data_IF_503629097773
#
_entry.id   IF_503629097773
#
_cell.length_a   1.000
_cell.length_b   1.000
_cell.length_c   1.000
_cell.angle_alpha   90.00
_cell.angle_beta   90.00
_cell.angle_gamma   90.00
#
_symmetry.space_group_name_H-M   'P 1'
#
loop_
_entity.id
_entity.type
_entity.pdbx_description
1 polymer ?
#
# COMPACT_ATOMS: atom_id res chain seq x y z
N UNK A 1 -40.45 1.43 -12.13
CA UNK A 1 -39.83 1.89 -13.50
C UNK A 1 -38.40 2.77 -12.41
N UNK A 2 -37.41 2.54 -11.70
CA UNK A 2 -36.09 3.36 -11.31
C UNK A 2 -35.42 3.01 -11.69
N UNK A 3 -34.69 2.26 -12.48
CA UNK A 3 -33.35 1.63 -12.65
C UNK A 3 -32.19 2.64 -13.01
N UNK A 4 -31.31 2.81 -12.50
CA UNK A 4 -30.01 3.55 -13.57
C UNK A 4 -29.00 4.61 -12.99
N UNK A 5 -28.93 4.24 -11.67
CA UNK A 5 -27.60 5.25 -11.21
C UNK A 5 -27.89 4.94 -9.77
N UNK A 6 -26.59 3.68 -9.76
CA UNK A 6 -25.67 3.37 -8.36
C UNK A 6 -24.43 2.44 -8.85
N UNK A 7 -24.23 2.20 -10.24
CA UNK A 7 -23.24 1.41 -10.39
C UNK A 7 -22.06 1.93 -11.26
N UNK A 8 -22.33 3.32 -10.85
CA UNK A 8 -20.66 4.21 -12.02
C UNK A 8 -19.30 4.10 -10.59
N UNK A 9 -18.91 3.46 -9.86
CA UNK A 9 -18.05 3.91 -8.85
C UNK A 9 -17.00 2.63 -8.88
N UNK A 10 -17.29 1.56 -9.47
CA UNK A 10 -16.55 0.12 -9.14
C UNK A 10 -15.51 0.16 -10.32
N UNK A 11 -15.04 1.30 -11.13
CA UNK A 11 -13.95 0.85 -12.43
C UNK A 11 -12.71 1.44 -12.09
N UNK A 12 -11.78 1.00 -11.20
CA UNK A 12 -10.54 1.32 -11.08
C UNK A 12 -10.20 0.48 -9.95
N UNK A 13 -8.31 1.38 -10.02
CA UNK A 13 -8.03 0.99 -8.66
C UNK A 13 -8.15 1.43 -7.25
N UNK A 14 -7.83 0.42 -6.60
CA UNK A 14 -8.31 0.86 -4.90
C UNK A 14 -8.10 2.41 -4.74
N UNK A 15 -9.27 2.76 -4.41
CA UNK A 15 -8.68 4.24 -4.18
C UNK A 15 -8.85 4.02 -2.41
N UNK A 16 -8.58 4.00 -2.00
CA UNK A 16 -8.33 4.48 -0.26
C UNK A 16 -9.20 4.49 0.79
N UNK A 17 -10.53 3.90 1.20
CA UNK A 17 -11.09 4.69 2.07
C UNK A 17 -10.32 5.91 2.82
N UNK A 18 -9.19 5.05 3.73
CA UNK A 18 -8.46 5.55 4.94
C UNK A 18 -7.66 6.70 4.14
N UNK A 19 -7.58 7.15 3.37
CA UNK A 19 -6.74 8.82 3.44
C UNK A 19 -7.44 9.79 3.91
N UNK A 20 -9.22 10.20 3.43
CA UNK A 20 -9.90 11.21 3.66
C UNK A 20 -9.87 11.40 5.70
N UNK A 21 -10.36 9.96 5.85
CA UNK A 21 -10.84 9.92 7.74
C UNK A 21 -9.78 10.21 8.18
N UNK A 22 -8.63 9.34 7.86
CA UNK A 22 -7.27 9.48 8.64
C UNK A 22 -6.34 10.52 8.36
N UNK A 23 -6.56 11.01 7.05
CA UNK A 23 -5.79 12.48 7.44
C UNK A 23 -6.54 13.51 8.12
N UNK A 24 -7.54 12.94 8.46
CA UNK A 24 -8.44 14.70 8.78
C UNK A 24 -8.65 13.75 10.69
N UNK A 25 -8.09 12.64 10.95
CA UNK A 25 -7.71 12.11 11.81
C UNK A 25 -6.11 12.27 12.68
N UNK A 26 -5.23 11.98 11.74
CA UNK A 26 -3.56 12.58 12.13
C UNK A 26 -3.54 13.77 11.74
N UNK A 27 -4.18 14.45 11.37
CA UNK A 27 -4.07 16.08 11.25
C UNK A 27 -4.69 16.59 12.70
N UNK A 28 -6.04 15.97 13.45
CA UNK A 28 -6.23 16.06 14.54
C UNK A 28 -5.21 15.69 15.62
N UNK A 29 -5.16 14.62 15.66
CA UNK A 29 -4.13 14.13 16.63
C UNK A 29 -2.76 14.72 16.78
N UNK A 30 -2.53 15.42 15.80
CA UNK A 30 -1.18 16.49 15.50
C UNK A 30 -1.02 17.83 15.65
N UNK A 31 -2.62 18.31 16.16
CA UNK A 31 -2.82 19.54 16.27
C UNK A 31 -3.00 19.74 17.82
N UNK A 32 -3.27 19.06 18.84
CA UNK A 32 -2.91 18.86 19.94
C UNK A 32 -1.73 20.06 20.63
N UNK A 33 -1.75 21.49 20.47
CA UNK A 33 -0.45 21.55 20.74
C UNK A 33 -0.09 22.70 20.22
N UNK A 34 0.08 23.85 20.63
CA UNK A 34 0.15 25.45 20.88
C UNK A 34 -0.99 26.21 21.17
N UNK A 35 -1.98 26.96 21.78
CA UNK A 35 -2.77 28.16 22.09
C UNK A 35 -1.38 29.52 21.38
N UNK A 36 -2.16 30.40 21.23
CA UNK A 36 -2.07 31.84 20.92
C UNK A 36 -0.52 32.62 21.24
N UNK A 37 -0.29 33.99 20.50
CA UNK A 37 0.05 35.24 20.23
C UNK A 37 0.13 35.97 18.76
N UNK A 38 -0.61 37.25 19.02
CA UNK A 38 -0.60 38.13 17.92
C UNK A 38 0.41 38.59 18.18
N UNK A 39 0.93 39.58 17.51
CA UNK A 39 1.74 40.75 17.33
C UNK A 39 1.66 41.25 15.43
N UNK A 40 1.60 42.47 15.64
CA UNK A 40 1.78 43.10 14.12
C UNK A 40 2.66 44.05 13.74
N UNK A 41 3.69 44.03 12.89
CA UNK A 41 3.70 45.18 12.26
C UNK A 41 5.44 45.01 11.25
N UNK A 42 4.55 45.27 9.75
CA UNK A 42 5.44 45.87 8.92
C UNK A 42 6.87 45.90 8.03
N UNK A 43 7.15 45.06 6.99
CA UNK A 43 7.91 45.15 5.78
C UNK A 43 9.24 44.85 5.45
N UNK A 44 9.78 44.09 5.11
CA UNK A 44 10.89 44.13 3.76
C UNK A 44 11.08 42.55 3.51
N UNK A 45 10.21 42.41 2.11
CA UNK A 45 10.55 41.24 1.35
C UNK A 45 11.21 40.26 1.30
N UNK A 46 12.00 39.38 2.39
CA UNK A 46 13.10 38.08 1.55
C UNK A 46 12.59 37.07 0.62
N UNK A 47 13.48 36.26 0.47
CA UNK A 47 12.57 35.30 -0.05
C UNK A 47 11.99 34.19 0.52
N UNK A 48 10.94 33.57 0.28
CA UNK A 48 9.55 33.81 0.36
C UNK A 48 9.25 33.07 1.70
N UNK A 49 9.01 33.11 2.91
CA UNK A 49 9.49 32.52 4.06
C UNK A 49 8.90 31.75 4.44
N UNK A 50 8.95 29.90 3.94
CA UNK A 50 8.38 28.84 4.36
C UNK A 50 7.42 28.88 5.76
N UNK A 51 6.45 28.97 5.15
CA UNK A 51 4.77 28.29 6.37
C UNK A 51 5.41 27.39 7.25
N UNK A 52 5.26 27.83 8.36
CA UNK A 52 5.14 26.42 9.54
C UNK A 52 4.66 25.82 9.01
N UNK A 53 3.83 25.00 7.91
CA UNK A 53 2.96 24.34 7.84
C UNK A 53 3.87 23.28 7.02
N UNK A 54 4.49 24.44 5.60
CA UNK A 54 5.57 23.55 5.40
C UNK A 54 6.65 23.19 5.32
N UNK A 55 7.46 23.28 6.37
CA UNK A 55 8.52 23.23 7.29
C UNK A 55 8.04 22.17 8.32
N UNK A 56 6.74 21.73 8.45
CA UNK A 56 5.99 20.21 9.61
C UNK A 56 6.05 19.28 8.10
N UNK A 57 5.36 19.36 6.81
CA UNK A 57 5.06 18.39 6.24
C UNK A 57 6.88 18.35 5.62
N UNK A 58 7.57 18.91 5.54
CA UNK A 58 9.24 18.66 4.90
C UNK A 58 9.61 17.61 5.95
N UNK A 59 9.83 18.31 7.57
CA UNK A 59 10.37 17.71 8.58
C UNK A 59 9.93 16.28 8.63
N UNK A 60 8.18 15.61 8.11
CA UNK A 60 7.49 14.33 8.27
C UNK A 60 8.29 13.98 7.78
N UNK A 61 8.15 14.47 5.98
CA UNK A 61 8.56 13.51 4.69
C UNK A 61 10.04 13.41 4.85
N UNK A 62 11.09 14.18 5.64
CA UNK A 62 12.37 13.55 5.99
C UNK A 62 12.73 12.38 6.99
N UNK A 63 11.55 12.26 7.87
CA UNK A 63 12.13 11.72 9.09
C UNK A 63 11.29 10.46 8.68
N UNK A 64 9.97 10.31 7.63
CA UNK A 64 9.81 8.99 7.01
C UNK A 64 10.82 8.01 6.17
N UNK A 65 11.47 9.26 5.37
CA UNK A 65 12.75 8.67 4.79
C UNK A 65 13.82 8.26 5.38
N UNK A 66 13.89 8.72 6.56
CA UNK A 66 14.92 8.03 7.42
C UNK A 66 14.19 6.80 7.88
N UNK A 67 13.55 6.62 8.55
CA UNK A 67 12.40 5.64 9.01
C UNK A 67 12.68 4.65 8.31
N UNK A 68 12.08 4.79 6.64
CA UNK A 68 12.19 3.51 5.61
C UNK A 68 13.54 3.04 5.41
N UNK A 69 14.57 3.82 5.62
CA UNK A 69 16.21 3.62 5.44
C UNK A 69 16.67 3.07 6.48
N UNK A 70 16.28 3.36 7.81
CA UNK A 70 16.26 2.39 8.89
C UNK A 70 15.89 0.97 9.04
N UNK A 71 14.74 1.26 8.74
CA UNK A 71 13.49 -0.21 8.68
C UNK A 71 14.21 -1.09 8.37
N UNK A 72 14.61 -0.68 6.78
CA UNK A 72 14.70 -1.79 5.81
C UNK A 72 16.49 -2.44 5.83
N UNK A 73 16.80 -1.37 6.83
CA UNK A 73 18.51 -2.43 6.85
C UNK A 73 18.90 -3.02 8.58
N UNK A 74 17.89 -2.55 9.18
CA UNK A 74 17.97 -2.44 10.98
C UNK A 74 16.92 -3.79 11.45
N UNK A 75 15.79 -3.74 10.56
CA UNK A 75 14.49 -4.02 11.11
C UNK A 75 14.43 -3.24 12.31
N UNK A 76 12.79 -3.98 12.49
CA UNK A 76 12.28 -2.89 13.39
C UNK A 76 12.60 -2.77 14.86
N UNK A 77 13.19 -3.97 15.57
CA UNK A 77 14.14 -3.70 16.76
C UNK A 77 15.39 -2.81 17.05
N UNK A 78 16.01 -3.00 15.65
CA UNK A 78 17.13 -2.52 15.69
C UNK A 78 16.90 -1.06 15.11
N UNK A 79 15.81 -0.11 15.13
CA UNK A 79 15.22 1.43 14.64
C UNK A 79 15.19 2.08 16.07
N UNK A 80 15.51 3.25 16.11
CA UNK A 80 15.15 4.27 17.47
C UNK A 80 14.57 5.22 16.89
N UNK A 81 13.40 5.64 17.42
CA UNK A 81 13.40 7.54 17.19
C UNK A 81 14.44 8.42 16.80
N UNK A 82 15.56 7.80 17.93
CA UNK A 82 16.61 9.13 17.81
C UNK A 82 17.52 8.76 17.25
N UNK A 83 17.85 7.62 16.06
CA UNK A 83 18.16 7.55 15.14
C UNK A 83 17.41 8.46 13.93
N UNK A 84 16.38 8.13 14.09
CA UNK A 84 15.24 8.69 12.78
C UNK A 84 15.93 10.31 12.31
N UNK A 85 15.59 10.79 13.67
CA UNK A 85 15.99 11.78 13.83
C UNK A 85 17.08 12.62 13.40
N UNK A 86 18.14 11.80 13.71
CA UNK A 86 19.78 12.22 13.63
C UNK A 86 19.71 11.67 11.71
N UNK A 87 19.57 10.62 11.78
CA UNK A 87 19.66 10.03 10.33
C UNK A 87 18.40 10.92 9.32
N UNK A 88 17.48 11.97 9.28
CA UNK A 88 16.99 12.64 8.57
C UNK A 88 17.49 14.23 9.06
N UNK A 89 18.73 14.55 9.30
CA UNK A 89 19.40 15.74 9.59
C UNK A 89 18.86 16.62 10.37
N UNK A 90 18.05 16.01 12.08
CA UNK A 90 17.63 17.13 12.63
C UNK A 90 18.24 16.42 13.83
N UNK A 91 17.66 16.96 15.50
CA UNK A 91 17.89 16.41 16.79
C UNK A 91 17.62 14.90 16.82
N UNK A 92 18.24 14.52 17.97
CA UNK A 92 17.44 13.05 18.62
C UNK A 92 16.34 12.98 19.09
N UNK A 93 15.81 14.32 19.61
CA UNK A 93 14.40 14.30 20.08
C UNK A 93 13.27 14.78 18.97
N UNK A 94 13.54 15.06 17.67
CA UNK A 94 13.09 15.54 16.50
C UNK A 94 12.13 14.53 16.25
N UNK A 95 11.74 13.06 16.28
CA UNK A 95 11.52 11.92 15.83
C UNK A 95 10.40 12.09 17.19
N UNK A 96 10.59 11.83 17.92
CA UNK A 96 10.09 11.50 19.30
C UNK A 96 8.78 12.41 19.37
N UNK A 97 9.19 14.11 19.49
CA UNK A 97 8.48 15.18 19.60
C UNK A 97 7.73 15.27 18.09
N UNK A 98 7.68 14.79 17.24
CA UNK A 98 6.77 14.74 15.75
C UNK A 98 5.78 13.15 16.15
N UNK A 99 6.20 12.24 16.04
CA UNK A 99 5.14 11.20 16.25
C UNK A 99 4.77 10.50 17.63
N UNK A 100 5.46 10.87 18.47
CA UNK A 100 5.21 10.57 19.73
C UNK A 100 5.95 9.27 20.48
N UNK A 101 5.31 8.32 19.39
CA UNK A 101 5.92 6.65 19.67
C UNK A 101 6.35 6.32 18.35
N UNK A 102 7.22 5.44 18.42
CA UNK A 102 7.76 4.39 17.46
C UNK A 102 6.40 3.80 16.52
N UNK A 103 5.53 2.92 17.35
CA UNK A 103 4.38 2.86 16.81
C UNK A 103 3.88 3.40 15.76
N UNK A 104 3.51 4.87 16.65
CA UNK A 104 2.76 6.31 15.72
C UNK A 104 4.15 6.30 14.21
N UNK A 105 5.10 6.50 14.13
CA UNK A 105 6.05 6.50 13.31
C UNK A 105 6.06 5.84 12.25
N UNK A 106 5.62 4.31 12.38
CA UNK A 106 5.39 3.07 11.74
C UNK A 106 3.92 3.58 11.10
N UNK A 107 3.09 3.83 11.18
CA UNK A 107 1.65 4.06 11.28
C UNK A 107 1.74 5.10 9.95
N UNK A 108 2.14 6.04 10.39
CA UNK A 108 2.49 7.46 9.47
C UNK A 108 3.75 6.76 7.94
N UNK A 109 4.45 5.80 8.60
CA UNK A 109 5.46 4.95 7.15
C UNK A 109 4.34 4.30 6.47
N UNK A 110 3.47 3.54 7.01
CA UNK A 110 3.09 2.18 6.05
C UNK A 110 1.95 2.90 5.44
N UNK A 111 0.94 4.21 5.51
CA UNK A 111 0.58 5.23 4.87
C UNK A 111 1.34 5.63 4.10
N UNK A 112 2.50 5.76 4.47
CA UNK A 112 3.35 6.59 3.38
C UNK A 112 3.11 5.69 2.32
N UNK A 113 4.32 4.49 2.28
CA UNK A 113 4.69 3.38 1.45
C UNK A 113 3.12 3.06 0.98
N UNK A 114 1.92 2.83 1.42
CA UNK A 114 0.81 3.02 0.80
C UNK A 114 0.63 3.98 -0.48
N UNK A 115 0.31 5.26 0.29
CA UNK A 115 0.40 6.38 -0.81
C UNK A 115 0.68 6.52 -2.01
N UNK A 116 2.13 5.94 -2.02
CA UNK A 116 3.32 5.63 -3.17
C UNK A 116 2.57 4.35 -3.48
N UNK A 117 2.31 3.36 -3.97
CA UNK A 117 1.92 2.23 -4.10
C UNK A 117 0.22 2.93 -4.64
N UNK A 118 -0.48 3.19 -4.41
CA UNK A 118 -1.90 3.81 -4.46
C UNK A 118 -1.64 5.12 -5.95
N UNK A 119 -0.71 5.76 -5.71
CA UNK A 119 -0.48 6.84 -7.21
C UNK A 119 0.50 5.99 -8.35
N UNK A 120 1.24 4.72 -7.81
CA UNK A 120 1.75 3.64 -9.35
C UNK A 120 0.43 3.45 -9.46
N UNK A 121 -0.83 3.22 -9.06
CA UNK A 121 -1.72 2.16 -9.41
C UNK A 121 -2.26 3.04 -10.16
N UNK A 122 -2.85 4.19 -9.97
CA UNK A 122 -3.60 5.58 -10.42
C UNK A 122 -2.75 5.94 -11.67
N UNK A 123 -0.88 5.71 -11.83
CA UNK A 123 -0.14 6.46 -13.04
C UNK A 123 -0.48 4.86 -14.30
N UNK A 124 -0.80 3.90 -13.37
CA UNK A 124 -0.94 2.62 -14.16
C UNK A 124 -2.53 2.92 -15.41
N UNK A 125 -2.54 1.93 -16.85
CA UNK A 125 -3.34 1.71 -16.86
C UNK A 125 -5.01 1.52 -16.31
N UNK A 126 -6.01 1.45 -16.80
CA UNK A 126 -7.18 1.06 -15.53
C UNK A 126 -7.80 0.02 -16.53
N UNK A 127 -7.40 -1.06 -16.32
CA UNK A 127 -8.27 -2.23 -16.59
C UNK A 127 -9.70 -2.63 -16.62
N UNK A 128 -10.57 -2.97 -17.44
CA UNK A 128 -12.01 -3.19 -16.66
C UNK A 128 -12.08 -4.04 -15.61
N UNK A 129 -13.05 -3.75 -15.21
CA UNK A 129 -13.35 -4.61 -13.29
C UNK A 129 -13.59 -5.73 -13.53
N UNK A 130 -12.89 -7.19 -12.97
CA UNK A 130 -12.92 -8.39 -12.71
C UNK A 130 -11.82 -8.78 -12.85
N UNK A 131 -11.30 -10.30 -13.93
CA UNK A 131 -10.12 -10.98 -13.64
C UNK A 131 -9.05 -9.71 -14.37
N UNK A 132 -9.66 -8.75 -15.08
CA UNK A 132 -8.80 -8.29 -15.70
C UNK A 132 -7.79 -7.27 -14.93
N UNK A 133 -8.86 -6.49 -13.68
CA UNK A 133 -8.67 -5.76 -12.69
C UNK A 133 -7.65 -6.19 -11.67
N UNK A 134 -7.83 -7.30 -11.57
CA UNK A 134 -6.70 -8.62 -10.49
C UNK A 134 -5.62 -8.64 -11.10
N UNK A 135 -5.16 -9.05 -12.71
CA UNK A 135 -4.23 -9.18 -13.86
C UNK A 135 -3.31 -8.21 -13.74
N UNK A 136 -4.40 -6.57 -13.26
CA UNK A 136 -3.87 -5.79 -13.26
C UNK A 136 -2.80 -5.13 -12.35
N UNK A 137 -4.04 -5.47 -10.81
CA UNK A 137 -3.20 -5.46 -9.63
C UNK A 137 -2.01 -6.13 -9.76
N UNK A 138 -1.74 -7.37 -10.42
CA UNK A 138 -0.45 -8.27 -10.27
C UNK A 138 0.46 -7.54 -10.90
N UNK A 139 0.74 -7.05 -11.98
CA UNK A 139 1.70 -6.44 -13.19
C UNK A 139 1.77 -5.08 -12.45
N UNK A 140 1.23 -4.45 -11.47
CA UNK A 140 1.72 -3.07 -11.30
C UNK A 140 2.35 -3.72 -9.66
N UNK A 141 1.99 -4.68 -9.23
CA UNK A 141 3.08 -5.08 -7.42
C UNK A 141 4.46 -5.52 -8.19
N UNK A 142 4.13 -6.10 -9.60
CA UNK A 142 5.67 -7.16 -9.58
C UNK A 142 5.99 -5.95 -10.65
N UNK A 143 5.75 -4.92 -11.14
CA UNK A 143 6.46 -4.02 -11.92
C UNK A 143 6.70 -2.85 -11.20
N UNK A 144 7.00 -2.48 -10.30
CA UNK A 144 7.20 -1.01 -9.01
C UNK A 144 8.21 -0.37 -9.64
N UNK A 145 8.23 0.69 -9.42
CA UNK A 145 9.30 1.82 -9.70
C UNK A 145 10.61 1.35 -8.69
N UNK A 146 10.58 1.61 -7.44
CA UNK A 146 11.96 1.23 -6.57
C UNK A 146 12.47 0.49 -6.96
N UNK A 147 13.67 0.65 -7.56
CA UNK A 147 14.59 0.08 -7.90
C UNK A 147 14.97 -1.02 -6.99
N UNK A 148 15.65 -0.68 -5.78
CA UNK A 148 15.47 -1.31 -4.56
C UNK A 148 15.00 -1.70 -3.71
N UNK A 149 13.16 -1.85 -4.20
CA UNK A 149 12.47 -2.42 -3.38
C UNK A 149 12.22 -1.98 -2.03
N UNK A 150 12.66 -0.62 -1.64
CA UNK A 150 12.99 -0.77 0.29
C UNK A 150 11.34 -0.86 0.42
N UNK A 151 10.41 0.09 -0.28
CA UNK A 151 8.82 0.46 -0.10
C UNK A 151 8.70 -1.25 0.18
N UNK A 152 8.51 -1.99 -0.58
CA UNK A 152 8.06 -3.72 -0.33
C UNK A 152 8.60 -3.80 0.69
N UNK A 153 10.30 -3.91 0.85
CA UNK A 153 10.96 -4.94 1.68
C UNK A 153 10.24 -4.57 3.38
N UNK A 154 10.40 -3.05 3.17
CA UNK A 154 9.71 -2.52 4.65
C UNK A 154 8.25 -2.88 4.92
N UNK A 155 7.34 -3.05 4.05
CA UNK A 155 6.38 -3.54 4.49
C UNK A 155 6.07 -4.88 4.69
N UNK A 156 6.89 -5.70 4.21
CA UNK A 156 7.29 -7.32 4.24
C UNK A 156 7.45 -7.41 6.01
N UNK A 157 8.96 -6.30 6.34
CA UNK A 157 8.98 -6.44 7.65
C UNK A 157 7.83 -5.85 8.83
N UNK A 158 6.58 -4.84 8.47
CA UNK A 158 5.85 -4.45 9.22
C UNK A 158 5.54 -5.82 9.22
N UNK A 159 4.92 -6.07 8.21
CA UNK A 159 3.81 -7.30 8.14
C UNK A 159 4.55 -8.88 9.36
N UNK A 160 5.98 -8.49 9.37
CA UNK A 160 6.20 -9.78 9.57
C UNK A 160 6.09 -9.38 11.50
N UNK A 161 6.58 -8.34 11.35
CA UNK A 161 6.87 -7.51 13.20
C UNK A 161 5.21 -7.72 13.39
N UNK A 162 4.15 -7.49 12.76
CA UNK A 162 2.31 -7.47 13.34
C UNK A 162 2.23 -8.76 13.95
N UNK A 163 2.79 -9.65 13.20
CA UNK A 163 2.97 -11.53 13.85
C UNK A 163 2.69 -11.85 14.83
N UNK A 164 3.79 -11.05 15.88
CA UNK A 164 3.98 -10.89 17.12
C UNK A 164 2.73 -10.40 17.82
N UNK A 165 2.93 -11.19 19.21
CA UNK A 165 1.59 -11.27 20.00
C UNK A 165 1.34 -10.01 20.75
N UNK A 166 2.72 -9.07 21.08
CA UNK A 166 3.16 -7.87 21.77
C UNK A 166 3.00 -6.54 20.53
N UNK A 167 3.07 -7.15 19.07
CA UNK A 167 3.15 -6.56 18.06
C UNK A 167 2.34 -4.90 18.41
N UNK A 168 3.42 -3.61 18.58
CA UNK A 168 2.14 -2.26 18.44
C UNK A 168 1.93 -1.19 16.79
N UNK A 169 1.66 -2.62 16.08
CA UNK A 169 2.09 -2.14 14.75
C UNK A 169 0.33 -3.34 13.96
N UNK A 170 0.32 -4.13 14.46
CA UNK A 170 -0.88 -5.70 14.14
C UNK A 170 -2.23 -4.70 13.81
N UNK A 171 -2.94 -3.47 14.18
CA UNK A 171 -3.81 -2.90 13.90
C UNK A 171 -3.69 -2.08 12.92
N UNK A 172 -2.56 -0.95 12.86
CA UNK A 172 -2.06 -0.77 11.48
C UNK A 172 -2.09 -1.25 10.31
N UNK A 173 -1.07 -2.74 10.68
CA UNK A 173 -1.32 -3.60 9.25
C UNK A 173 -2.34 -3.96 8.71
N UNK A 174 -3.72 -4.78 10.18
CA UNK A 174 -4.98 -5.11 9.50
C UNK A 174 -6.20 -4.28 8.97
N UNK A 175 -5.36 -2.47 9.24
CA UNK A 175 -6.41 -2.08 8.36
C UNK A 175 -5.91 -1.71 7.04
N UNK A 176 -4.70 -1.54 6.84
CA UNK A 176 -4.14 -1.57 5.60
C UNK A 176 -4.53 -2.34 5.26
N UNK A 177 -4.50 -4.13 5.18
CA UNK A 177 -4.90 -4.97 4.22
C UNK A 177 -6.07 -4.95 4.09
N UNK A 178 -7.19 -4.74 5.12
CA UNK A 178 -8.42 -5.15 5.13
C UNK A 178 -9.61 -4.22 3.57
N UNK A 179 -9.17 -3.10 3.23
CA UNK A 179 -9.04 -2.48 2.10
C UNK A 179 -8.60 -3.04 0.55
N UNK A 180 -7.88 -3.57 0.54
CA UNK A 180 -7.14 -4.10 -0.47
C UNK A 180 -7.65 -5.25 -0.97
N UNK A 181 -8.03 -6.40 0.57
CA UNK A 181 -8.57 -7.35 0.56
C UNK A 181 -10.03 -7.34 -0.19
N UNK A 182 -10.74 -6.44 0.00
CA UNK A 182 -12.00 -6.28 -0.38
C UNK A 182 -11.97 -5.79 -2.09
N UNK A 183 -11.22 -4.64 -2.12
CA UNK A 183 -11.49 -4.46 -3.34
C UNK A 183 -10.82 -5.87 -4.83
N UNK A 184 -10.03 -6.47 -4.18
CA UNK A 184 -9.91 -8.01 -4.96
C UNK A 184 -10.99 -8.59 -4.57
N UNK A 185 -11.43 -8.94 -3.72
CA UNK A 185 -12.37 -9.85 -3.80
C UNK A 185 -13.34 -9.36 -4.38
N UNK A 186 -13.90 -8.32 -4.55
CA UNK A 186 -15.19 -7.25 -5.62
C UNK A 186 -15.08 -7.80 -7.01
N UNK A 187 -13.53 -7.57 -7.20
CA UNK A 187 -13.04 -7.60 -8.79
C UNK A 187 -13.12 -9.19 -8.72
N UNK A 188 -12.94 -10.13 -8.18
CA UNK A 188 -13.06 -11.66 -8.53
C UNK A 188 -14.48 -12.06 -8.17
N UNK A 189 -15.74 -11.17 -7.60
CA UNK A 189 -17.02 -11.51 -7.79
C UNK A 189 -17.28 -10.91 -8.90
N UNK A 190 -17.10 -9.59 -9.40
CA UNK A 190 -17.32 -9.19 -10.83
C UNK A 190 -17.01 -10.34 -12.10
N UNK A 191 -15.87 -10.60 -11.77
CA UNK A 191 -15.27 -11.52 -12.50
C UNK A 191 -15.94 -12.97 -12.85
N UNK A 192 -16.67 -13.28 -11.73
CA UNK A 192 -17.35 -14.78 -11.47
C UNK A 192 -18.69 -13.84 -12.34
N UNK A 193 -19.26 -13.34 -11.86
CA UNK A 193 -20.23 -12.28 -12.70
C UNK A 193 -20.25 -12.15 -14.30
N UNK A 194 -19.35 -11.92 -14.95
CA UNK A 194 -19.13 -11.97 -15.69
C UNK A 194 -18.77 -12.79 -17.04
N UNK A 195 -18.51 -14.22 -15.97
CA UNK A 195 -18.00 -15.85 -16.57
C UNK A 195 -15.90 -15.26 -17.49
N UNK A 196 -15.58 -14.30 -16.59
CA UNK A 196 -14.26 -14.35 -16.80
C UNK A 196 -13.42 -15.31 -15.98
N UNK A 197 -14.17 -15.58 -14.81
CA UNK A 197 -13.53 -16.13 -13.60
C UNK A 197 -14.48 -16.86 -13.31
N UNK A 198 -13.57 -18.43 -12.76
CA UNK A 198 -14.27 -19.83 -12.25
C UNK A 198 -15.19 -19.75 -11.13
N UNK A 199 -16.22 -20.50 -10.96
CA UNK A 199 -17.40 -20.55 -10.45
C UNK A 199 -17.51 -20.69 -9.16
N UNK A 200 -16.60 -21.80 -8.82
CA UNK A 200 -16.06 -22.44 -8.11
C UNK A 200 -15.10 -21.77 -6.81
N UNK A 201 -14.52 -20.62 -7.35
CA UNK A 201 -13.47 -19.90 -6.44
C UNK A 201 -14.35 -19.35 -5.53
N UNK A 202 -13.77 -19.22 -4.29
CA UNK A 202 -14.41 -18.36 -3.59
C UNK A 202 -13.70 -16.89 -3.53
N UNK A 203 -14.50 -15.82 -3.77
CA UNK A 203 -13.49 -14.50 -3.87
C UNK A 203 -12.71 -14.05 -2.50
N UNK A 204 -13.01 -14.33 -1.35
CA UNK A 204 -12.10 -14.08 -0.44
C UNK A 204 -10.95 -14.70 -0.61
N UNK A 205 -11.27 -16.13 -0.46
CA UNK A 205 -9.86 -16.90 -0.51
C UNK A 205 -9.17 -16.52 -2.05
N UNK A 206 -9.56 -16.30 -2.61
CA UNK A 206 -8.41 -15.72 -4.31
C UNK A 206 -8.09 -14.45 -3.96
N UNK A 207 -8.49 -13.88 -3.19
CA UNK A 207 -7.93 -12.44 -3.15
C UNK A 207 -6.34 -13.51 -1.66
N UNK A 208 -6.99 -13.79 -0.77
CA UNK A 208 -5.89 -13.86 0.21
C UNK A 208 -4.56 -14.71 -0.65
N UNK A 209 -5.09 -15.69 -1.15
CA UNK A 209 -3.88 -16.29 -2.51
C UNK A 209 -3.47 -15.34 -3.37
N UNK A 210 -3.73 -14.19 -3.95
CA UNK A 210 -3.04 -13.56 -4.85
C UNK A 210 -2.40 -12.33 -4.02
N UNK A 211 -2.28 -12.15 -2.93
CA UNK A 211 -1.53 -11.29 -1.82
C UNK A 211 -0.95 -12.32 -1.27
N UNK A 212 -1.04 -13.51 -1.02
CA UNK A 212 -0.14 -14.23 -0.18
C UNK A 212 0.95 -14.29 -1.33
N UNK A 213 0.51 -14.90 -2.19
CA UNK A 213 1.24 -15.18 -3.79
C UNK A 213 2.32 -14.00 -4.06
N UNK A 214 2.14 -12.98 -3.81
CA UNK A 214 2.67 -11.77 -4.32
C UNK A 214 3.49 -11.55 -3.44
N UNK A 215 3.53 -11.59 -2.32
CA UNK A 215 4.02 -11.38 -1.37
C UNK A 215 5.08 -12.34 -0.82
N UNK A 216 4.53 -13.66 -0.93
CA UNK A 216 5.88 -14.67 -0.55
C UNK A 216 7.02 -14.94 -1.67
N UNK A 217 6.39 -14.14 -2.91
CA UNK A 217 7.87 -14.44 -4.37
C UNK A 217 8.57 -12.90 -4.11
N UNK A 218 7.42 -12.11 -3.68
CA UNK A 218 8.55 -10.81 -3.36
C UNK A 218 9.95 -11.11 -2.21
N UNK A 219 9.30 -11.61 -1.14
CA UNK A 219 9.73 -11.98 0.08
C UNK A 219 11.20 -12.99 -0.20
N UNK A 220 10.97 -14.56 -1.30
CA UNK A 220 11.91 -14.86 -1.90
C UNK A 220 12.75 -14.16 -2.51
N UNK A 221 12.65 -13.54 -3.29
CA UNK A 221 13.46 -13.00 -4.20
C UNK A 221 14.33 -12.10 -3.58
N UNK A 222 13.74 -11.08 -2.71
CA UNK A 222 14.46 -9.98 -1.67
C UNK A 222 15.37 -10.87 -0.46
N UNK A 223 15.29 -12.22 -0.83
CA UNK A 223 16.08 -13.09 0.25
C UNK A 223 17.17 -13.32 -0.72
N UNK A 224 16.98 -13.89 -1.78
CA UNK A 224 18.29 -14.21 -2.99
C UNK A 224 18.52 -13.29 -3.34
N UNK A 225 18.65 -11.47 -3.01
CA UNK A 225 19.40 -10.61 -3.58
C UNK A 225 19.46 -10.03 -4.78
N UNK A 226 18.30 -10.24 -5.46
CA UNK A 226 18.38 -9.85 -6.59
C UNK A 226 16.62 -9.31 -7.36
N UNK A 227 16.58 -7.70 -6.66
CA UNK A 227 15.32 -7.00 -7.01
C UNK A 227 14.53 -7.16 -8.71
N UNK A 228 15.88 -7.57 -9.21
CA UNK A 228 15.65 -7.56 -10.80
C UNK A 228 14.97 -9.11 -11.28
N UNK A 229 15.25 -9.59 -10.53
CA UNK A 229 14.48 -11.37 -10.51
C UNK A 229 13.04 -10.83 -10.11
N UNK A 230 12.29 -9.80 -9.58
CA UNK A 230 10.84 -9.81 -9.10
C UNK A 230 10.32 -9.21 -10.47
N UNK A 231 10.81 -8.16 -10.84
CA UNK A 231 10.09 -7.62 -12.28
C UNK A 231 10.56 -8.63 -13.82
N UNK A 232 11.26 -9.40 -13.47
CA UNK A 232 11.41 -10.91 -15.17
C UNK A 232 10.54 -11.64 -14.48
N UNK A 233 9.81 -12.22 -13.20
CA UNK A 233 8.59 -13.23 -13.01
C UNK A 233 7.30 -12.34 -13.33
N UNK A 234 7.54 -11.30 -13.18
CA UNK A 234 5.94 -10.42 -13.56
C UNK A 234 4.89 -11.18 -14.54
N UNK A 235 5.61 -11.47 -15.91
CA UNK A 235 4.81 -12.05 -16.70
C UNK A 235 4.07 -13.33 -16.62
N UNK A 236 5.27 -14.35 -16.19
CA UNK A 236 4.61 -15.50 -15.45
C UNK A 236 3.81 -15.55 -14.76
N UNK A 237 4.20 -14.85 -13.25
CA UNK A 237 3.07 -14.98 -12.50
C UNK A 237 1.61 -14.34 -12.89
N UNK A 238 1.63 -13.22 -13.57
CA UNK A 238 0.78 -12.90 -14.49
C UNK A 238 -0.36 -14.41 -15.02
N UNK A 239 0.47 -14.57 -15.60
CA UNK A 239 -0.22 -16.50 -16.63
C UNK A 239 -0.58 -17.19 -15.44
N UNK A 240 0.13 -17.35 -14.44
CA UNK A 240 -0.60 -18.22 -13.52
C UNK A 240 -1.37 -18.12 -12.90
N UNK A 241 -1.80 -16.50 -12.36
CA UNK A 241 -2.60 -16.00 -11.61
C UNK A 241 -4.08 -15.80 -12.60
N UNK A 242 -3.75 -15.93 -13.81
CA UNK A 242 -4.66 -15.84 -14.88
C UNK A 242 -4.99 -17.57 -14.89
N UNK A 243 -4.15 -18.63 -14.92
CA UNK A 243 -4.89 -19.63 -15.54
C UNK A 243 -5.61 -20.34 -14.00
N UNK A 244 -4.87 -19.76 -12.81
CA UNK A 244 -5.67 -20.26 -11.66
C UNK A 244 -7.07 -19.57 -11.64
N UNK A 245 -7.56 -18.14 -12.08
CA UNK A 245 -8.90 -18.06 -11.95
C UNK A 245 -9.97 -17.93 -12.92
N UNK A 246 -9.01 -18.03 -14.32
CA UNK A 246 -9.94 -17.91 -15.73
C UNK A 246 -10.99 -18.82 -15.69
N UNK A 247 -12.06 -18.83 -16.25
CA UNK A 247 -13.13 -19.72 -16.80
C UNK A 247 -12.32 -20.67 -17.64
N UNK A 248 -12.68 -21.82 -18.11
CA UNK A 248 -12.35 -22.70 -19.26
C UNK A 248 -12.69 -22.27 -20.15
N UNK A 249 -12.34 -21.95 -21.38
CA UNK A 249 -12.65 -21.49 -22.93
C UNK A 249 -13.85 -22.29 -23.36
N UNK A 250 -14.57 -21.55 -23.82
CA UNK A 250 -15.58 -22.36 -25.16
C UNK A 250 -15.48 -23.78 -25.54
N UNK A 251 -13.94 -23.89 -26.11
CA UNK A 251 -13.44 -25.07 -26.87
C UNK A 251 -13.29 -26.01 -25.56
N UNK A 252 -13.09 -25.92 -24.47
CA UNK A 252 -12.07 -26.92 -23.60
C UNK A 252 -13.90 -27.88 -23.15
N UNK A 253 -15.40 -26.56 -22.90
CA UNK A 253 -15.82 -27.53 -22.83
C UNK A 253 -16.96 -28.49 -23.78
N UNK A 254 -16.45 -28.22 -24.79
CA UNK A 254 -17.24 -28.81 -26.43
C UNK A 254 -16.32 -30.10 -26.66
N UNK A 255 -14.89 -30.46 -25.75
CA UNK A 255 -14.32 -31.53 -26.10
C UNK A 255 -15.00 -32.55 -24.47
N UNK A 256 -15.47 -32.15 -23.74
CA UNK A 256 -15.35 -33.27 -22.72
C UNK A 256 -16.91 -33.61 -22.50
N UNK A 257 -17.70 -32.20 -23.56
CA UNK A 257 -19.11 -32.97 -23.87
C UNK A 257 -19.55 -34.10 -25.20
N UNK A 258 -18.37 -34.25 -25.93
CA UNK A 258 -18.14 -35.22 -27.20
C UNK A 258 -17.84 -36.82 -26.66
N UNK A 259 -17.15 -36.79 -25.51
CA UNK A 259 -16.89 -38.17 -24.75
C UNK A 259 -17.52 -38.72 -23.63
N UNK A 260 -18.70 -38.36 -24.26
CA UNK A 260 -19.87 -39.03 -22.25
C UNK A 260 -20.93 -39.73 -23.03
#
# INVERSE_FOLDING_TARGET
MRKGQEVEEAAGWPSPSWTVQEEAELRRQTVRGSKRVASKETQTSPPQRRTQQERREEAEMRLLAAARTLLSRKGWVGMTLAEVGLTAGYSRGQAAHHFGSKGALLRALTLHINRSFAQEMQDAPKPPAGLQAVLGYVRVYLGRSDPKWINTRTLLLLLAESLLEDSETADVVAVYNREMFAWLEDNLRIGIEQGEVRRDINPALGAEFVVGALRGLASQRLIQGSPADIRGIKDQVVQLVEHTFAAPSDREQKEGANDG
#
